data_IF_348504391609
#
_entry.id   IF_348504391609
#
_cell.length_a   1.000
_cell.length_b   1.000
_cell.length_c   1.000
_cell.angle_alpha   90.00
_cell.angle_beta   90.00
_cell.angle_gamma   90.00
#
_symmetry.space_group_name_H-M   'P 1'
#
loop_
_entity.id
_entity.type
_entity.pdbx_description
1 polymer ?
#
# COMPACT_ATOMS: atom_id res chain seq x y z
N UNK A 1 30.55 -19.57 -2.51
CA UNK A 1 29.57 -20.01 -3.62
C UNK A 1 28.24 -20.01 -3.41
N UNK A 2 27.70 -18.83 -3.59
CA UNK A 2 26.65 -18.81 -3.47
C UNK A 2 25.36 -19.79 -4.13
N UNK A 3 24.65 -20.89 -3.24
CA UNK A 3 23.87 -21.44 -3.96
C UNK A 3 23.11 -21.01 -4.96
N UNK A 4 22.47 -21.90 -6.15
CA UNK A 4 21.08 -21.02 -6.44
C UNK A 4 20.25 -21.18 -6.18
N UNK A 5 19.76 -22.02 -4.66
CA UNK A 5 18.89 -21.49 -4.26
C UNK A 5 18.54 -20.54 -3.25
N UNK A 6 20.14 -19.93 -2.07
CA UNK A 6 20.55 -18.57 -1.84
C UNK A 6 19.98 -17.38 -2.65
N UNK A 7 20.36 -17.04 -3.99
CA UNK A 7 19.97 -16.29 -4.91
C UNK A 7 18.48 -15.98 -5.29
N UNK A 8 18.04 -17.25 -5.36
CA UNK A 8 16.33 -17.00 -5.62
C UNK A 8 15.59 -16.80 -4.40
N UNK A 9 16.04 -17.43 -2.99
CA UNK A 9 15.57 -16.42 -1.73
C UNK A 9 16.18 -15.11 -1.55
N UNK A 10 16.71 -14.55 -2.29
CA UNK A 10 17.83 -13.10 -2.09
C UNK A 10 16.88 -12.35 -2.77
N UNK A 11 16.58 -13.26 -4.03
CA UNK A 11 15.70 -12.10 -5.12
C UNK A 11 14.38 -12.47 -4.47
N UNK A 12 13.56 -13.26 -3.75
CA UNK A 12 12.23 -13.00 -3.63
C UNK A 12 11.86 -12.17 -2.08
N UNK A 13 13.12 -12.47 -1.37
CA UNK A 13 13.01 -11.06 0.00
C UNK A 13 13.37 -9.93 -0.48
N UNK A 14 13.89 -9.63 -1.80
CA UNK A 14 13.97 -8.33 -2.34
C UNK A 14 12.41 -7.54 -2.75
N UNK A 15 12.04 -8.62 -3.58
CA UNK A 15 10.95 -8.19 -4.39
C UNK A 15 9.32 -7.85 -3.42
N UNK A 16 9.51 -8.84 -2.10
CA UNK A 16 8.85 -9.02 -0.89
C UNK A 16 9.06 -7.30 -0.22
N UNK A 17 10.16 -7.04 -0.06
CA UNK A 17 10.61 -6.12 0.89
C UNK A 17 10.27 -4.66 -0.36
N UNK A 18 10.36 -4.80 -1.26
CA UNK A 18 9.93 -3.48 -1.99
C UNK A 18 8.84 -3.69 -2.36
N UNK A 19 7.74 -4.03 -2.47
CA UNK A 19 6.31 -4.34 -2.46
C UNK A 19 5.95 -3.83 -1.17
N UNK A 20 6.36 -4.04 0.11
CA UNK A 20 6.13 -3.86 1.50
C UNK A 20 5.99 -2.13 1.51
N UNK A 21 6.98 -1.24 0.68
CA UNK A 21 7.88 -0.59 0.93
C UNK A 21 6.81 0.28 0.26
N UNK A 22 6.36 -0.57 -1.50
CA UNK A 22 5.39 0.14 -2.02
C UNK A 22 3.71 0.10 -1.54
N UNK A 23 3.36 -0.60 -0.67
CA UNK A 23 2.53 -0.83 0.51
C UNK A 23 1.71 0.21 1.30
N UNK A 24 3.23 0.54 1.86
CA UNK A 24 3.22 1.36 3.11
C UNK A 24 2.79 3.19 2.73
N UNK A 25 3.43 3.17 0.89
CA UNK A 25 3.55 4.49 0.61
C UNK A 25 1.85 4.91 0.47
N UNK A 26 1.48 3.76 -0.07
CA UNK A 26 0.14 3.98 -0.87
C UNK A 26 -0.87 3.92 0.99
N UNK A 27 -1.10 3.78 1.76
CA UNK A 27 -1.63 3.58 3.38
C UNK A 27 -0.96 5.50 3.58
N UNK A 28 0.03 5.93 3.36
CA UNK A 28 0.50 6.67 3.74
C UNK A 28 -0.25 7.61 3.10
N UNK A 29 -0.23 7.55 1.45
CA UNK A 29 -1.14 8.81 1.10
C UNK A 29 -2.54 8.69 1.24
N UNK A 30 -3.69 7.47 1.63
CA UNK A 30 -4.40 7.38 1.97
C UNK A 30 -4.70 7.68 3.17
N UNK A 31 -3.97 7.86 4.10
CA UNK A 31 -4.24 8.56 5.73
C UNK A 31 -4.23 9.89 5.32
N UNK A 32 -3.25 10.52 4.13
CA UNK A 32 -2.82 12.38 4.20
C UNK A 32 -4.43 12.68 3.47
N UNK A 33 -5.15 11.76 2.66
CA UNK A 33 -6.24 12.38 1.82
C UNK A 33 -7.36 12.11 3.19
N UNK A 34 -7.33 11.21 3.55
CA UNK A 34 -8.40 11.21 4.89
C UNK A 34 -8.53 12.21 5.83
N UNK A 35 -7.47 12.91 6.21
CA UNK A 35 -6.67 13.99 7.20
C UNK A 35 -7.87 14.67 6.77
N UNK A 36 -7.00 15.44 5.43
CA UNK A 36 -7.59 16.40 4.37
C UNK A 36 -9.17 16.30 4.33
N UNK A 37 -9.76 15.52 3.99
CA UNK A 37 -10.93 15.26 3.84
C UNK A 37 -11.88 15.64 5.32
N UNK A 38 -11.55 15.41 6.42
CA UNK A 38 -12.28 15.30 7.73
C UNK A 38 -11.62 17.15 8.11
N UNK A 39 -10.90 17.60 7.30
CA UNK A 39 -10.17 19.07 7.75
C UNK A 39 -11.69 19.55 6.86
N UNK A 40 -11.70 19.62 5.81
CA UNK A 40 -12.88 20.21 4.32
C UNK A 40 -13.92 19.95 5.14
N UNK A 41 -14.76 18.47 5.75
CA UNK A 41 -16.11 18.66 6.03
C UNK A 41 -16.44 19.28 7.19
N UNK A 42 -15.25 19.65 8.23
CA UNK A 42 -15.34 20.45 9.49
C UNK A 42 -15.40 21.82 9.13
N UNK A 43 -15.04 22.37 7.97
CA UNK A 43 -14.68 23.41 7.46
C UNK A 43 -15.76 24.02 6.65
N UNK A 44 -16.44 22.72 6.16
CA UNK A 44 -18.51 22.92 5.49
C UNK A 44 -17.97 22.92 4.25
N UNK A 45 -16.64 22.95 3.69
CA UNK A 45 -16.82 21.74 2.23
C UNK A 45 -16.73 20.25 1.96
N UNK A 46 -18.04 20.32 1.96
CA UNK A 46 -18.63 18.92 2.09
C UNK A 46 -17.85 17.89 0.57
N UNK A 47 -17.96 18.77 -0.77
CA UNK A 47 -17.90 18.75 -1.69
C UNK A 47 -15.93 17.86 -1.81
N UNK A 48 -15.31 18.83 -1.27
CA UNK A 48 -14.13 18.76 -1.54
C UNK A 48 -13.64 17.56 -0.78
N UNK A 49 -14.20 17.50 0.78
CA UNK A 49 -14.35 16.20 1.58
C UNK A 49 -14.38 14.96 1.06
N UNK A 50 -15.58 15.19 0.12
CA UNK A 50 -15.81 13.56 -0.42
C UNK A 50 -15.08 13.28 -1.81
N UNK A 51 -14.24 14.10 -2.31
CA UNK A 51 -13.34 14.37 -3.25
C UNK A 51 -12.26 13.42 -2.67
N UNK A 52 -12.16 14.02 -1.78
CA UNK A 52 -10.60 13.53 -0.53
C UNK A 52 -10.89 12.20 0.08
N UNK A 53 -12.13 11.78 0.44
CA UNK A 53 -12.53 10.57 0.68
C UNK A 53 -12.30 9.53 -0.43
N UNK A 54 -12.89 9.59 -1.52
CA UNK A 54 -13.04 8.80 -2.53
C UNK A 54 -11.06 8.77 -2.91
N UNK A 55 -10.05 9.80 -3.02
CA UNK A 55 -9.01 9.45 -3.23
C UNK A 55 -8.03 8.62 -2.08
N UNK A 56 -8.71 8.68 -0.89
CA UNK A 56 -7.93 8.13 -0.09
C UNK A 56 -8.38 6.28 -0.39
N UNK A 57 -9.79 6.46 -0.96
CA UNK A 57 -10.22 5.13 -0.64
C UNK A 57 -9.58 4.09 -1.91
N UNK A 58 -9.19 5.07 -2.86
CA UNK A 58 -8.43 4.29 -3.98
C UNK A 58 -7.25 3.86 -3.62
N UNK A 59 -6.51 4.66 -2.49
CA UNK A 59 -5.06 4.54 -2.37
C UNK A 59 -5.40 3.27 -1.80
N UNK A 60 -5.93 2.89 -0.32
CA UNK A 60 -6.31 1.87 0.20
C UNK A 60 -6.72 0.83 -0.78
N UNK A 61 -7.33 0.83 -1.61
CA UNK A 61 -7.51 -0.31 -2.43
C UNK A 61 -6.56 -0.65 -3.61
N UNK A 62 -5.20 -0.30 -3.51
CA UNK A 62 -4.38 -0.19 -4.46
C UNK A 62 -3.66 -1.16 -3.50
N UNK A 63 -2.98 -0.54 -1.96
CA UNK A 63 -2.30 -1.05 -1.20
C UNK A 63 -2.85 -2.72 -0.39
N UNK A 64 -3.98 -3.19 -0.83
CA UNK A 64 -4.57 -4.10 -0.19
C UNK A 64 -4.26 -4.93 -1.87
N UNK A 65 -4.69 -4.21 -3.03
CA UNK A 65 -4.43 -5.41 -4.19
C UNK A 65 -3.12 -5.89 -4.53
N UNK A 66 -1.84 -5.16 -3.85
CA UNK A 66 -0.56 -5.66 -3.86
C UNK A 66 -0.34 -6.97 -2.78
N UNK A 67 -1.40 -6.65 -1.75
CA UNK A 67 -1.77 -8.08 -0.90
C UNK A 67 -1.18 -9.49 -1.88
N UNK A 68 -1.90 -9.63 -2.19
CA UNK A 68 -2.02 -11.23 -2.91
C UNK A 68 -0.83 -11.68 -3.68
N UNK A 69 -0.15 -10.94 -3.73
CA UNK A 69 1.69 -10.88 -4.55
C UNK A 69 2.07 -11.85 -2.95
N UNK A 70 1.96 -10.97 -2.21
CA UNK A 70 2.67 -11.45 -0.87
C UNK A 70 2.46 -12.99 -0.72
N UNK A 71 0.99 -13.17 -0.38
CA UNK A 71 0.59 -14.44 0.46
C UNK A 71 1.27 -15.74 -0.61
N UNK A 72 1.65 -15.92 -1.56
CA UNK A 72 1.63 -17.20 -2.59
C UNK A 72 3.28 -17.28 -2.71
N UNK A 73 4.53 -16.08 -1.46
CA UNK A 73 5.80 -16.60 -1.85
C UNK A 73 6.28 -16.29 -0.25
N UNK A 74 4.88 -16.66 0.60
CA UNK A 74 5.47 -17.05 2.18
C UNK A 74 4.64 -18.47 2.41
N UNK A 75 4.33 -19.14 1.11
CA UNK A 75 3.76 -20.11 1.79
C UNK A 75 4.75 -21.68 1.02
N UNK A 76 6.20 -21.02 0.62
CA UNK A 76 7.36 -22.52 0.96
C UNK A 76 7.66 -22.25 2.23
N UNK A 77 7.76 -22.52 3.76
CA UNK A 77 8.72 -22.95 4.58
C UNK A 77 8.31 -24.49 4.66
#
# INVERSE_FOLDING_TARGET
MTSIGDYVRGQARRSSLAAHFTMADYYERAATHQREALRLFQAGDAQQAELHCSIARKHAQAAIALYPVFAQNESVY
#
